data_IF_118842548249
#
_entry.id   IF_118842548249
#
_cell.length_a   1.000
_cell.length_b   1.000
_cell.length_c   1.000
_cell.angle_alpha   90.00
_cell.angle_beta   90.00
_cell.angle_gamma   90.00
#
_symmetry.space_group_name_H-M   'P 1'
#
loop_
_entity.id
_entity.type
_entity.pdbx_description
1 polymer ?
#
# COMPACT_ATOMS: atom_id res chain seq x y z
N UNK A 1 17.18 13.27 -22.42
CA UNK A 1 16.29 12.99 -21.16
C UNK A 1 15.19 11.81 -21.01
N UNK A 2 14.61 11.35 -21.97
CA UNK A 2 13.73 10.33 -21.96
C UNK A 2 14.19 8.43 -21.64
N UNK A 3 15.51 8.74 -21.89
CA UNK A 3 16.06 7.20 -21.05
C UNK A 3 16.54 7.05 -19.61
N UNK A 4 16.69 8.07 -19.27
CA UNK A 4 17.33 8.25 -17.54
C UNK A 4 15.56 7.85 -16.56
N UNK A 5 14.87 8.41 -16.92
CA UNK A 5 13.24 8.24 -16.56
C UNK A 5 13.11 6.57 -16.81
N UNK A 6 13.60 6.16 -17.71
CA UNK A 6 13.08 4.17 -17.63
C UNK A 6 13.85 3.46 -17.01
N UNK A 7 15.20 3.99 -16.86
CA UNK A 7 15.93 3.15 -16.56
C UNK A 7 15.90 2.85 -14.59
N UNK A 8 15.66 4.39 -13.80
CA UNK A 8 14.87 4.68 -12.68
C UNK A 8 13.50 3.68 -12.51
N UNK A 9 12.65 3.95 -13.21
CA UNK A 9 11.20 2.93 -13.52
C UNK A 9 11.38 1.72 -13.38
N UNK A 10 12.19 1.20 -14.03
CA UNK A 10 12.67 -0.47 -14.01
C UNK A 10 12.73 -1.11 -13.21
N UNK A 11 11.24 -1.91 -12.56
CA UNK A 11 11.29 -2.51 -11.20
C UNK A 11 12.15 -3.72 -11.48
N UNK A 12 13.49 -3.47 -11.28
CA UNK A 12 14.33 -4.56 -10.77
C UNK A 12 13.57 -5.78 -10.10
N UNK A 13 12.66 -6.58 -10.85
CA UNK A 13 12.71 -7.99 -9.72
C UNK A 13 13.83 -8.78 -9.42
N UNK A 14 14.10 -8.57 -8.24
CA UNK A 14 14.84 -9.46 -7.14
C UNK A 14 13.79 -10.20 -6.86
N UNK A 15 13.71 -11.45 -7.39
CA UNK A 15 12.80 -12.65 -6.57
C UNK A 15 13.15 -13.04 -5.73
N UNK A 16 12.38 -11.78 -4.89
CA UNK A 16 12.43 -11.62 -3.12
C UNK A 16 11.26 -12.60 -2.15
N UNK A 17 11.80 -13.82 -2.43
CA UNK A 17 10.25 -14.61 -1.52
C UNK A 17 10.33 -14.15 -0.41
N UNK A 18 9.48 -14.54 -0.22
CA UNK A 18 8.86 -14.11 1.68
C UNK A 18 9.94 -14.49 2.66
N UNK A 19 9.86 -13.97 3.69
CA UNK A 19 10.96 -14.79 4.66
C UNK A 19 10.20 -15.24 5.61
N UNK A 20 10.41 -16.73 6.11
CA UNK A 20 9.36 -17.43 7.25
C UNK A 20 10.02 -16.95 8.59
N UNK A 21 9.09 -16.19 9.08
CA UNK A 21 9.76 -15.76 10.73
C UNK A 21 8.99 -16.33 10.95
N UNK A 22 9.14 -16.78 12.46
CA UNK A 22 8.36 -16.53 13.93
C UNK A 22 8.24 -15.19 14.42
N UNK A 23 6.69 -15.34 14.67
CA UNK A 23 5.89 -14.44 15.19
C UNK A 23 4.89 -14.85 16.31
N UNK A 24 5.04 -14.41 17.87
CA UNK A 24 4.25 -14.65 18.83
C UNK A 24 4.38 -16.39 18.74
N UNK A 25 4.92 -17.21 18.40
CA UNK A 25 5.12 -18.64 18.17
C UNK A 25 4.72 -19.15 16.78
N UNK A 26 3.71 -18.13 16.09
CA UNK A 26 3.40 -19.06 15.12
C UNK A 26 4.43 -18.73 13.65
N UNK A 27 4.13 -19.47 12.55
CA UNK A 27 5.22 -19.11 11.43
C UNK A 27 4.99 -18.24 10.72
N UNK A 28 4.93 -17.01 9.89
CA UNK A 28 4.61 -16.16 9.18
C UNK A 28 5.35 -15.89 7.84
N UNK A 29 4.87 -15.62 7.10
CA UNK A 29 5.35 -15.69 5.56
C UNK A 29 5.65 -13.86 5.73
N UNK A 30 6.30 -12.97 5.49
CA UNK A 30 6.93 -11.63 5.72
C UNK A 30 7.50 -11.56 4.23
N UNK A 31 7.18 -10.22 4.04
CA UNK A 31 7.66 -9.90 2.79
C UNK A 31 8.19 -8.19 3.52
N UNK A 32 8.86 -7.84 3.41
CA UNK A 32 9.41 -6.46 3.08
C UNK A 32 9.76 -5.30 1.63
N UNK A 33 9.02 -4.28 1.80
CA UNK A 33 9.42 -3.38 0.67
C UNK A 33 9.93 -1.78 0.94
N UNK A 34 10.92 -1.62 0.58
CA UNK A 34 11.56 -0.12 0.89
C UNK A 34 10.86 0.91 -0.68
N UNK A 35 10.25 1.85 -0.24
CA UNK A 35 9.90 2.98 -1.49
C UNK A 35 10.09 4.34 -1.22
N UNK A 36 10.36 4.98 -2.25
CA UNK A 36 10.57 6.59 -1.86
C UNK A 36 9.67 6.95 -2.61
N UNK A 37 9.10 8.01 -2.11
CA UNK A 37 7.92 9.29 -2.40
C UNK A 37 8.54 10.25 -3.60
N UNK A 38 8.30 9.81 -4.96
CA UNK A 38 8.85 10.89 -5.94
C UNK A 38 7.76 12.41 -6.17
N UNK A 39 6.29 11.79 -5.84
CA UNK A 39 5.50 13.06 -5.80
C UNK A 39 5.17 13.30 -4.41
N UNK A 40 4.72 14.79 -3.87
CA UNK A 40 4.15 14.92 -2.76
C UNK A 40 2.78 14.16 -2.39
N UNK A 41 2.63 13.62 -1.14
CA UNK A 41 1.81 12.54 -0.44
C UNK A 41 0.26 13.60 -0.32
N UNK A 42 -0.21 13.78 -0.56
CA UNK A 42 -1.72 14.24 -0.09
C UNK A 42 -2.22 13.37 1.39
N UNK A 43 -1.45 13.52 2.53
CA UNK A 43 -2.57 12.40 3.71
C UNK A 43 -3.27 13.47 3.95
N UNK A 44 -4.42 12.39 4.42
CA UNK A 44 -5.66 12.96 5.50
C UNK A 44 -4.98 12.92 6.47
N UNK A 45 -5.25 14.36 7.41
CA UNK A 45 -5.27 14.68 8.82
C UNK A 45 -6.76 14.94 9.57
N UNK A 46 -6.85 15.56 10.26
CA UNK A 46 -8.53 15.52 11.32
C UNK A 46 -8.43 16.71 10.51
N UNK A 47 -7.66 17.68 10.53
CA UNK A 47 -7.41 19.20 9.53
C UNK A 47 -7.99 18.87 7.99
N UNK A 48 -8.43 19.56 7.33
CA UNK A 48 -8.60 19.80 5.55
C UNK A 48 -7.19 20.47 5.42
N UNK A 49 -6.70 19.73 4.79
CA UNK A 49 -5.46 20.00 3.88
C UNK A 49 -4.38 20.66 4.45
N UNK A 50 -4.15 19.54 5.81
CA UNK A 50 -3.20 19.15 6.59
C UNK A 50 -3.14 17.38 6.70
N UNK A 51 -1.67 17.25 6.24
CA UNK A 51 -1.38 15.63 6.59
C UNK A 51 -1.03 15.49 7.83
N UNK A 52 -1.61 14.76 8.29
CA UNK A 52 -1.71 13.74 9.96
C UNK A 52 0.16 13.69 10.34
N UNK A 53 0.40 14.56 11.47
CA UNK A 53 1.73 14.95 11.54
C UNK A 53 2.50 13.49 12.37
N UNK A 54 1.42 12.15 12.88
CA UNK A 54 1.64 11.13 13.46
C UNK A 54 2.05 10.72 12.14
N UNK A 55 1.31 10.48 11.29
CA UNK A 55 0.76 9.06 10.52
C UNK A 55 0.95 9.72 9.28
N UNK A 56 2.24 10.07 8.59
CA UNK A 56 2.70 10.63 7.64
C UNK A 56 1.79 9.26 6.34
N UNK A 57 2.16 8.17 6.57
CA UNK A 57 1.47 6.79 5.84
C UNK A 57 0.56 5.74 6.75
N UNK A 58 -0.13 5.80 6.56
CA UNK A 58 -0.98 4.85 7.88
C UNK A 58 -1.04 3.50 6.90
N UNK A 59 -1.07 2.13 8.06
CA UNK A 59 -0.64 1.28 7.50
C UNK A 59 -2.21 0.58 6.98
N UNK A 60 -3.05 1.33 7.34
CA UNK A 60 -4.42 0.90 7.32
C UNK A 60 -5.10 1.42 5.73
N UNK A 61 -4.26 2.67 5.11
CA UNK A 61 -4.25 3.03 3.60
C UNK A 61 -3.78 2.56 2.68
N UNK A 62 -2.07 1.88 3.04
CA UNK A 62 -1.82 0.79 2.43
C UNK A 62 -2.61 -0.75 2.32
N UNK A 63 -3.47 -1.19 3.47
CA UNK A 63 -4.05 -2.42 3.70
C UNK A 63 -5.43 -1.71 2.47
N UNK A 64 -5.84 -0.60 2.46
CA UNK A 64 -6.79 -0.82 1.54
C UNK A 64 -6.14 -0.26 0.07
N UNK A 65 -4.72 -0.20 -0.55
CA UNK A 65 -4.51 0.10 -1.51
C UNK A 65 -4.25 -1.77 -1.98
N UNK A 66 -4.06 -2.24 -1.35
CA UNK A 66 -3.48 -3.76 -1.39
C UNK A 66 -4.43 -4.82 -1.79
N UNK A 67 -5.86 -4.00 -1.26
CA UNK A 67 -6.98 -4.88 -1.15
C UNK A 67 -7.92 -4.66 -2.79
N UNK A 68 -7.97 -3.43 -3.01
CA UNK A 68 -8.35 -2.85 -4.70
C UNK A 68 -7.12 -3.67 -5.70
N UNK A 69 -5.88 -2.98 -5.29
CA UNK A 69 -4.82 -4.03 -6.45
C UNK A 69 -5.55 -5.20 -6.57
N UNK A 70 -5.64 -5.94 -5.25
CA UNK A 70 -5.86 -7.40 -5.22
C UNK A 70 -7.12 -7.49 -6.35
N UNK A 71 -7.96 -6.91 -6.18
CA UNK A 71 -9.61 -7.49 -6.83
C UNK A 71 -9.05 -7.19 -8.26
N UNK A 72 -8.92 -6.28 -8.66
CA UNK A 72 -8.18 -5.65 -10.10
C UNK A 72 -7.69 -6.86 -10.68
N UNK A 73 -6.94 -7.25 -9.80
CA UNK A 73 -5.44 -8.14 -10.43
C UNK A 73 -5.92 -9.68 -10.17
N UNK A 74 -6.82 -10.05 -8.95
CA UNK A 74 -7.18 -11.34 -8.95
C UNK A 74 -8.39 -12.05 -8.84
N UNK A 75 -9.60 -10.89 -9.14
CA UNK A 75 -11.04 -11.06 -8.65
C UNK A 75 -11.40 -11.88 -9.96
N UNK A 76 -10.92 -11.67 -11.11
CA UNK A 76 -11.14 -12.83 -12.07
C UNK A 76 -11.18 -14.26 -12.00
N UNK A 77 -10.39 -14.97 -10.90
CA UNK A 77 -10.73 -15.53 -9.99
C UNK A 77 -12.50 -16.28 -9.41
N UNK A 78 -13.11 -14.88 -9.42
CA UNK A 78 -14.32 -15.60 -8.65
C UNK A 78 -15.52 -15.66 -9.75
N UNK A 79 -14.79 -15.99 -11.41
CA UNK A 79 -15.48 -16.37 -12.52
C UNK A 79 -17.10 -15.31 -12.69
N UNK A 80 -16.98 -14.45 -12.14
CA UNK A 80 -17.82 -13.11 -11.96
C UNK A 80 -18.86 -13.08 -10.97
N UNK A 81 -18.29 -14.15 -10.08
CA UNK A 81 -19.28 -14.20 -9.01
C UNK A 81 -19.57 -13.02 -8.27
N UNK A 82 -20.02 -12.23 -7.51
CA UNK A 82 -19.84 -11.23 -6.74
C UNK A 82 -19.40 -12.09 -5.28
N UNK A 83 -20.28 -13.26 -5.08
CA UNK A 83 -20.20 -13.74 -3.87
C UNK A 83 -18.78 -14.72 -3.43
N UNK A 84 -18.61 -15.11 -4.55
CA UNK A 84 -17.30 -16.13 -4.82
C UNK A 84 -16.00 -14.83 -4.55
N UNK A 85 -16.01 -13.75 -5.22
CA UNK A 85 -15.15 -12.79 -5.06
C UNK A 85 -15.03 -11.75 -3.44
N UNK A 86 -16.26 -12.05 -2.71
CA UNK A 86 -16.09 -11.31 -1.35
C UNK A 86 -15.87 -12.72 -0.42
N UNK A 87 -16.03 -13.88 -0.64
CA UNK A 87 -15.41 -15.08 0.03
C UNK A 87 -13.95 -15.17 -0.24
N UNK A 88 -13.59 -15.06 -1.52
CA UNK A 88 -11.86 -14.90 -1.47
C UNK A 88 -11.08 -13.42 -0.97
N UNK A 89 -11.82 -12.71 -1.05
CA UNK A 89 -11.44 -11.55 -0.29
C UNK A 89 -11.37 -11.21 1.33
N UNK A 90 -12.41 -11.82 1.71
CA UNK A 90 -12.59 -12.17 2.49
C UNK A 90 -11.82 -12.75 3.50
N UNK A 91 -11.91 -14.01 3.04
CA UNK A 91 -10.77 -15.11 3.63
C UNK A 91 -9.04 -14.31 3.94
N UNK A 92 -9.14 -13.02 2.68
CA UNK A 92 -7.09 -12.77 2.84
C UNK A 92 -7.34 -11.32 3.71
N UNK A 93 -8.49 -10.27 3.28
CA UNK A 93 -8.24 -9.36 4.44
C UNK A 93 -9.24 -9.23 5.46
N UNK A 94 -9.90 -10.42 5.59
CA UNK A 94 -11.30 -10.37 6.77
C UNK A 94 -11.93 -10.00 6.79
N UNK A 95 -13.23 -10.25 7.31
CA UNK A 95 -14.53 -9.19 7.17
C UNK A 95 -15.02 -9.04 8.52
N UNK A 96 -15.99 -7.79 8.77
CA UNK A 96 -16.85 -7.63 10.06
C UNK A 96 -17.92 -8.60 9.79
N UNK A 97 -17.81 -9.58 10.91
CA UNK A 97 -19.11 -10.41 10.65
C UNK A 97 -18.64 -11.74 10.54
N UNK A 98 -19.32 -12.64 9.68
CA UNK A 98 -18.53 -14.21 9.78
C UNK A 98 -17.34 -14.89 9.11
N UNK A 99 -16.38 -13.67 8.34
CA UNK A 99 -15.19 -13.73 8.13
C UNK A 99 -14.39 -13.96 9.04
N UNK A 100 -14.41 -13.48 9.97
CA UNK A 100 -13.30 -13.45 11.01
C UNK A 100 -12.05 -12.39 10.95
N UNK A 101 -11.25 -12.55 11.66
CA UNK A 101 -10.20 -11.80 11.37
C UNK A 101 -8.86 -12.13 10.53
N UNK A 102 -8.60 -11.59 9.52
CA UNK A 102 -7.33 -11.48 8.77
C UNK A 102 -5.97 -11.60 9.17
N UNK A 103 -5.70 -12.82 8.15
CA UNK A 103 -4.42 -13.01 8.33
C UNK A 103 -3.49 -12.24 7.54
N UNK A 104 -3.58 -11.15 7.26
CA UNK A 104 -2.80 -10.23 6.72
C UNK A 104 -2.83 -9.44 7.75
N UNK A 105 -1.29 -9.62 8.12
CA UNK A 105 -1.04 -7.67 8.90
C UNK A 105 0.02 -6.63 8.01
N UNK A 106 -0.09 -5.79 8.30
CA UNK A 106 0.40 -4.44 7.41
C UNK A 106 1.05 -2.97 8.36
N UNK A 107 2.38 -3.63 8.27
CA UNK A 107 3.59 -2.44 9.03
C UNK A 107 3.83 -1.35 8.01
N UNK A 108 3.82 -0.58 8.61
CA UNK A 108 4.54 0.73 7.57
C UNK A 108 5.51 1.68 8.69
N UNK A 109 6.84 1.58 8.28
CA UNK A 109 8.12 2.15 8.88
C UNK A 109 8.61 3.57 8.18
N UNK A 110 8.04 5.09 8.61
CA UNK A 110 9.15 6.08 7.75
C UNK A 110 10.26 5.89 8.23
N UNK A 111 11.17 5.81 7.35
CA UNK A 111 12.28 5.41 7.44
C UNK A 111 13.44 7.22 7.62
N UNK A 112 12.56 7.81 6.30
CA UNK A 112 13.32 9.18 6.32
C UNK A 112 11.68 9.94 5.72
N UNK A 113 11.42 10.99 6.86
CA UNK A 113 10.62 11.75 6.43
C UNK A 113 10.73 13.11 5.30
N UNK A 114 10.07 13.04 5.01
CA UNK A 114 10.21 14.00 3.52
C UNK A 114 10.04 15.84 3.80
N UNK A 115 9.84 16.46 2.70
CA UNK A 115 9.87 17.87 3.30
C UNK A 115 8.04 18.25 3.04
N UNK A 116 7.50 19.48 3.59
CA UNK A 116 6.18 19.48 3.91
C UNK A 116 6.46 20.76 2.51
N UNK A 117 5.54 20.11 1.53
CA UNK A 117 5.48 21.02 0.17
C UNK A 117 4.25 22.04 0.19
N UNK A 118 4.04 22.92 0.20
CA UNK A 118 2.97 23.93 0.39
C UNK A 118 1.91 23.39 -1.15
N UNK A 119 0.40 23.41 -1.34
CA UNK A 119 0.01 23.36 -2.05
C UNK A 119 0.35 24.52 -3.72
N UNK A 120 0.98 25.54 -3.15
CA UNK A 120 0.79 26.63 -4.06
C UNK A 120 2.00 26.13 -4.35
N UNK A 121 2.91 25.58 -4.04
CA UNK A 121 4.63 25.37 -4.67
C UNK A 121 4.44 24.17 -5.74
N UNK A 122 3.77 23.65 -5.55
CA UNK A 122 3.59 21.57 -6.07
C UNK A 122 2.19 22.29 -7.36
N UNK A 123 1.71 23.26 -7.28
CA UNK A 123 0.94 23.47 -8.64
C UNK A 123 1.85 24.43 -9.70
N UNK A 124 2.58 25.26 -9.11
CA UNK A 124 3.79 26.09 -10.00
C UNK A 124 4.86 25.32 -10.71
N UNK A 125 4.88 24.31 -9.95
CA UNK A 125 6.51 22.99 -10.58
C UNK A 125 5.81 22.34 -11.00
N UNK A 126 3.81 21.81 -11.91
CA UNK A 126 3.30 21.28 -12.37
C UNK A 126 2.87 22.24 -13.44
N UNK A 127 3.74 23.31 -14.07
CA UNK A 127 3.09 24.00 -14.99
C UNK A 127 3.45 23.07 -16.78
N UNK A 128 2.46 22.40 -17.30
CA UNK A 128 2.42 21.94 -18.66
C UNK A 128 2.56 22.80 -19.79
#
# INVERSE_FOLDING_TARGET
>A
MRRAFREAFSPRRKEEGGVLVRRDGARVLAWERTYTLLTPLFGGGVEPREADPVSVVRATAVRGHLRFWWRAVRGWRAGGSLERLWELESALFGSAGEGGASPLSVEVEVLREGEKVGIAQYGRAVQW
#
